data_IF_539061365241
#
_entry.id   IF_539061365241
#
_cell.length_a   1.000
_cell.length_b   1.000
_cell.length_c   1.000
_cell.angle_alpha   90.00
_cell.angle_beta   90.00
_cell.angle_gamma   90.00
#
_symmetry.space_group_name_H-M   'P 1'
#
loop_
_entity.id
_entity.type
_entity.pdbx_description
1 polymer ?
#
# COMPACT_ATOMS: atom_id res chain seq x y z
N UNK A 1 13.94 -9.41 -1.19
CA UNK A 1 13.03 -10.08 0.16
C UNK A 1 11.72 -9.36 0.03
N UNK A 2 10.67 -10.25 -0.06
CA UNK A 2 9.44 -9.57 -0.21
C UNK A 2 8.96 -8.59 0.95
N UNK A 3 8.33 -7.83 0.06
CA UNK A 3 7.92 -6.49 1.57
C UNK A 3 6.57 -7.12 2.08
N UNK A 4 6.88 -7.35 3.60
CA UNK A 4 5.34 -7.70 4.39
C UNK A 4 4.66 -6.82 4.16
N UNK A 5 3.29 -7.26 3.55
CA UNK A 5 2.13 -6.30 4.06
C UNK A 5 1.78 -5.99 5.08
N UNK A 6 1.75 -4.53 5.60
CA UNK A 6 1.31 -4.46 7.87
C UNK A 6 0.06 -3.42 7.35
N UNK A 7 -1.47 -4.58 7.33
CA UNK A 7 -2.26 -3.82 7.19
C UNK A 7 -3.23 -4.13 8.22
N UNK A 8 -3.38 -2.82 8.89
CA UNK A 8 -4.26 -2.47 10.37
C UNK A 8 -5.43 -2.17 10.16
N UNK A 9 -6.41 -2.81 9.90
CA UNK A 9 -8.13 -2.12 9.69
C UNK A 9 -8.82 -1.92 11.35
N UNK A 10 -8.23 -2.23 12.34
CA UNK A 10 -9.05 -2.46 13.96
C UNK A 10 -8.66 -0.64 14.33
N UNK A 11 -9.21 -0.45 14.77
CA UNK A 11 -9.06 1.21 15.68
C UNK A 11 -9.72 1.12 17.24
N UNK A 12 -8.64 1.02 18.45
CA UNK A 12 -8.78 0.99 19.28
C UNK A 12 -9.48 2.70 19.74
N UNK A 13 -10.88 2.76 20.36
CA UNK A 13 -11.23 4.07 20.65
C UNK A 13 -11.61 3.77 22.59
N UNK A 14 -11.70 4.45 23.90
CA UNK A 14 -11.93 4.46 24.58
C UNK A 14 -11.70 2.98 25.23
N UNK A 15 -10.49 2.21 25.11
CA UNK A 15 -10.04 1.01 25.09
C UNK A 15 -10.68 -0.31 25.01
N UNK A 16 -11.81 0.04 23.95
CA UNK A 16 -12.19 -1.31 22.97
C UNK A 16 -12.04 -1.16 21.40
N UNK A 17 -11.79 -2.33 20.71
CA UNK A 17 -11.27 -2.40 19.65
C UNK A 17 -12.37 -2.91 18.79
N UNK A 18 -12.33 -1.78 17.77
CA UNK A 18 -13.48 -2.29 16.88
C UNK A 18 -12.89 -2.75 15.24
N UNK A 19 -13.73 -3.69 14.32
CA UNK A 19 -13.06 -3.76 13.00
C UNK A 19 -13.79 -2.29 12.14
N UNK A 20 -12.73 -1.42 11.52
CA UNK A 20 -13.43 -0.47 10.62
C UNK A 20 -14.32 -0.79 9.45
N UNK A 21 -14.23 -2.00 9.17
CA UNK A 21 -15.08 -2.54 7.92
C UNK A 21 -13.73 -1.78 6.49
N UNK A 22 -13.05 -1.35 6.83
CA UNK A 22 -12.08 -0.89 5.43
C UNK A 22 -11.58 -2.20 4.81
N UNK A 23 -11.60 -2.36 3.50
CA UNK A 23 -10.26 -3.15 2.24
C UNK A 23 -9.54 -2.52 2.02
N UNK A 24 -9.01 -3.44 2.08
CA UNK A 24 -7.80 -3.47 0.62
C UNK A 24 -7.95 -3.87 -0.62
N UNK A 25 -8.75 -3.67 -1.70
CA UNK A 25 -8.75 -4.12 -2.56
C UNK A 25 -7.20 -3.98 -3.84
N UNK A 26 -7.03 -5.26 -4.33
CA UNK A 26 -6.05 -5.50 -5.17
C UNK A 26 -6.06 -4.68 -6.46
N UNK A 27 -5.04 -4.02 -7.17
CA UNK A 27 -5.27 -3.66 -8.72
C UNK A 27 -6.42 -4.53 -9.81
N UNK A 28 -6.19 -5.98 -9.67
CA UNK A 28 -7.10 -7.04 -10.48
C UNK A 28 -8.51 -7.17 -10.08
N UNK A 29 -8.84 -6.55 -8.91
CA UNK A 29 -10.54 -6.35 -8.54
C UNK A 29 -10.77 -5.02 -9.25
N UNK A 30 -10.22 -4.34 -9.54
CA UNK A 30 -10.51 -3.19 -9.92
C UNK A 30 -11.52 -3.15 -11.18
N UNK A 31 -12.35 -2.35 -11.39
CA UNK A 31 -13.69 -3.11 -12.21
C UNK A 31 -12.88 -2.37 -13.86
N UNK A 32 -11.24 -1.02 -14.05
CA UNK A 32 -11.35 -1.00 -14.71
C UNK A 32 -10.05 -1.63 -15.08
N UNK A 33 -9.78 -2.83 -14.65
CA UNK A 33 -8.19 -3.45 -14.35
C UNK A 33 -8.37 -4.30 -16.22
N UNK A 34 -7.15 -3.33 -16.21
CA UNK A 34 -6.38 -4.00 -17.86
C UNK A 34 -4.80 -4.33 -17.54
N UNK A 35 -4.60 -5.41 -17.67
CA UNK A 35 -2.49 -5.50 -17.03
C UNK A 35 -2.10 -5.07 -18.08
N UNK A 36 -1.48 -4.67 -17.30
CA UNK A 36 -0.10 -3.34 -17.89
C UNK A 36 0.79 -4.10 -18.61
N UNK A 37 1.68 -3.12 -19.35
CA UNK A 37 3.14 -3.72 -19.72
C UNK A 37 3.62 -4.50 -18.15
N UNK A 38 4.82 -5.10 -18.57
CA UNK A 38 5.62 -6.16 -17.59
C UNK A 38 6.80 -5.14 -16.91
N UNK A 39 7.27 -3.64 -17.43
CA UNK A 39 8.10 -2.88 -17.26
C UNK A 39 7.19 -1.66 -16.66
N UNK A 40 5.92 -1.54 -16.66
CA UNK A 40 4.96 -0.19 -16.00
C UNK A 40 4.66 -0.20 -14.87
N UNK A 41 5.61 0.85 -14.45
CA UNK A 41 4.70 1.19 -13.00
C UNK A 41 3.40 0.40 -12.44
N UNK A 42 3.52 0.12 -11.35
CA UNK A 42 2.05 -0.10 -10.15
C UNK A 42 2.74 -0.11 -8.80
N UNK A 43 1.32 0.74 -8.36
CA UNK A 43 1.42 0.99 -6.94
C UNK A 43 0.63 0.36 -6.12
N UNK A 44 1.55 -0.95 -5.16
CA UNK A 44 1.19 -2.19 -4.57
C UNK A 44 0.72 -1.23 -3.14
N UNK A 45 -0.34 -1.13 -2.41
CA UNK A 45 -0.32 -0.81 -1.02
C UNK A 45 0.28 -1.94 -0.04
N UNK A 46 1.38 -1.20 0.56
CA UNK A 46 1.96 -1.84 1.85
C UNK A 46 1.77 -1.37 3.20
N UNK A 47 1.21 -0.50 3.55
CA UNK A 47 1.15 -0.21 4.86
C UNK A 47 -0.31 0.37 5.03
N UNK A 48 -1.17 0.24 6.26
CA UNK A 48 -2.52 0.86 6.49
C UNK A 48 -2.89 1.15 8.08
N UNK A 49 -2.49 1.73 8.72
CA UNK A 49 -3.02 2.10 10.22
C UNK A 49 -3.90 3.60 10.10
N UNK A 50 -4.70 3.62 11.21
CA UNK A 50 -5.14 4.24 11.95
C UNK A 50 -4.25 4.93 13.35
N UNK A 51 -4.76 6.50 13.21
CA UNK A 51 -4.48 7.01 14.18
C UNK A 51 -5.59 7.83 14.74
N UNK A 52 -6.08 8.12 16.43
CA UNK A 52 -7.00 8.73 17.30
C UNK A 52 -6.10 9.60 17.68
N UNK A 53 -7.30 10.50 17.70
CA UNK A 53 -6.89 12.19 17.90
C UNK A 53 -5.69 12.67 17.28
N UNK A 54 -5.29 12.32 16.36
CA UNK A 54 -4.17 12.88 15.88
C UNK A 54 -2.69 12.66 16.42
N UNK A 55 -2.61 11.52 17.32
CA UNK A 55 -1.41 11.40 18.45
C UNK A 55 -1.25 10.51 17.72
N UNK A 56 0.52 10.68 17.88
CA UNK A 56 1.52 9.94 17.23
C UNK A 56 1.80 8.76 18.44
N UNK A 57 1.56 8.37 19.61
CA UNK A 57 1.28 7.75 20.28
C UNK A 57 0.21 6.93 20.00
N UNK A 58 -1.01 6.59 19.21
CA UNK A 58 -1.88 5.96 19.19
C UNK A 58 -1.53 5.46 17.70
N UNK A 59 0.13 5.24 16.83
CA UNK A 59 0.50 4.54 15.79
C UNK A 59 0.95 3.49 16.30
N UNK A 60 1.07 2.06 15.70
CA UNK A 60 1.85 0.91 15.90
C UNK A 60 3.19 1.28 15.82
N UNK A 61 3.73 0.56 16.97
CA UNK A 61 5.02 0.89 16.84
C UNK A 61 5.79 0.76 15.59
N UNK A 62 5.77 0.26 14.50
CA UNK A 62 6.09 -0.80 13.47
C UNK A 62 6.15 0.57 12.41
N UNK A 63 5.13 1.36 12.86
CA UNK A 63 4.96 2.81 11.90
C UNK A 63 5.49 3.68 12.39
N UNK A 64 5.33 3.72 13.57
CA UNK A 64 6.47 4.86 14.28
C UNK A 64 8.29 4.60 13.73
N UNK A 65 8.76 3.88 13.93
CA UNK A 65 9.92 3.20 13.42
C UNK A 65 10.03 3.20 11.93
N UNK A 66 9.52 2.93 11.32
CA UNK A 66 8.79 3.37 9.66
C UNK A 66 8.73 4.61 9.06
N UNK A 67 8.18 5.71 9.71
CA UNK A 67 7.28 6.48 8.96
C UNK A 67 7.77 8.27 9.67
N UNK A 68 7.87 8.06 11.37
CA UNK A 68 8.71 8.59 11.67
C UNK A 68 9.89 8.83 11.87
N UNK A 69 9.81 9.94 11.62
CA UNK A 69 11.23 10.74 11.18
C UNK A 69 11.65 11.99 11.90
N UNK A 70 12.36 11.99 12.47
CA UNK A 70 13.49 13.66 13.63
C UNK A 70 12.70 14.46 13.27
N UNK A 71 12.55 15.43 14.11
CA UNK A 71 11.35 16.69 13.96
C UNK A 71 12.01 17.82 12.79
N UNK A 72 13.79 17.52 12.90
CA UNK A 72 14.48 18.22 12.49
C UNK A 72 14.87 18.03 10.58
N UNK A 73 14.45 16.62 10.38
CA UNK A 73 14.62 16.07 9.18
C UNK A 73 13.81 17.08 8.19
N UNK A 74 14.42 17.46 6.91
CA UNK A 74 13.65 17.72 5.66
C UNK A 74 12.89 17.36 5.09
N UNK A 75 12.46 15.90 5.14
CA UNK A 75 11.56 15.04 4.75
C UNK A 75 10.16 15.00 5.69
N UNK A 76 10.42 15.51 7.00
CA UNK A 76 8.99 15.35 8.07
C UNK A 76 7.95 16.12 7.81
N UNK A 77 7.06 15.57 7.34
CA UNK A 77 5.41 15.27 7.66
C UNK A 77 5.07 16.47 8.91
N UNK A 78 5.30 17.68 9.64
CA UNK A 78 4.63 18.10 10.18
C UNK A 78 3.61 17.94 10.26
N UNK A 79 3.02 17.98 9.22
CA UNK A 79 1.10 18.11 9.60
C UNK A 79 0.68 16.45 9.63
N UNK A 80 1.33 15.52 9.79
CA UNK A 80 1.25 13.47 10.07
C UNK A 80 0.72 13.64 11.59
N UNK A 81 0.20 15.35 12.60
CA UNK A 81 -0.67 15.14 13.52
C UNK A 81 -2.10 15.43 13.46
N UNK A 82 -2.91 15.35 11.76
CA UNK A 82 -4.06 15.94 11.47
C UNK A 82 -5.59 14.60 12.44
N UNK A 83 -6.01 15.13 13.26
CA UNK A 83 -6.94 14.04 13.52
C UNK A 83 -8.48 13.69 13.01
N UNK A 84 -8.40 13.82 11.84
CA UNK A 84 -9.59 13.86 11.08
C UNK A 84 -9.37 13.58 8.94
N UNK A 85 -8.63 13.14 8.67
CA UNK A 85 -7.32 13.16 7.81
C UNK A 85 -6.91 11.65 6.95
N UNK A 86 -7.14 11.42 5.79
CA UNK A 86 -6.60 10.35 4.81
C UNK A 86 -5.30 10.64 4.11
N UNK A 87 -4.64 10.21 4.82
CA UNK A 87 -3.17 10.30 4.42
C UNK A 87 -2.70 9.01 3.42
N UNK A 88 -1.98 9.74 2.35
CA UNK A 88 -1.45 8.92 1.28
C UNK A 88 -0.12 9.34 1.07
N UNK A 89 0.89 8.20 0.51
CA UNK A 89 1.96 8.44 0.51
C UNK A 89 2.57 7.20 -0.57
N UNK A 90 3.15 7.71 -1.61
CA UNK A 90 3.96 6.83 -2.32
C UNK A 90 5.67 6.42 -2.63
N UNK A 91 6.04 5.44 -2.08
CA UNK A 91 7.33 5.33 -2.05
C UNK A 91 8.04 5.12 -3.16
N UNK A 92 9.13 5.33 -4.01
CA UNK A 92 9.96 5.55 -4.83
C UNK A 92 11.76 5.13 -4.45
N UNK A 93 11.81 4.21 -5.10
CA UNK A 93 13.51 3.52 -4.96
C UNK A 93 14.45 4.84 -5.60
N UNK A 94 15.20 4.99 -4.47
CA UNK A 94 16.28 6.32 -5.26
C UNK A 94 15.48 7.84 -5.15
N UNK A 95 14.42 8.04 -4.27
CA UNK A 95 14.16 9.16 -4.23
C UNK A 95 14.42 10.07 -2.84
N UNK A 96 14.68 11.15 -3.13
CA UNK A 96 15.42 12.18 -1.91
C UNK A 96 14.03 11.25 -0.61
N UNK A 97 14.48 11.70 0.84
CA UNK A 97 13.08 10.90 1.33
C UNK A 97 12.65 9.21 1.15
N UNK A 98 13.13 8.69 0.17
CA UNK A 98 12.53 7.52 0.15
C UNK A 98 11.39 7.61 -0.81
N UNK A 99 11.02 8.51 -1.41
CA UNK A 99 9.07 8.88 -1.42
C UNK A 99 8.90 9.95 -2.77
N UNK A 100 8.47 9.59 -3.58
CA UNK A 100 7.65 10.02 -4.87
C UNK A 100 6.96 11.36 -4.54
N UNK A 101 7.27 12.57 -4.23
CA UNK A 101 7.18 14.28 -4.73
C UNK A 101 6.22 14.77 -5.02
N UNK A 102 6.10 14.48 -5.78
CA UNK A 102 4.61 14.99 -7.14
C UNK A 102 3.58 14.05 -6.97
N UNK A 103 3.42 12.52 -6.31
CA UNK A 103 2.34 12.28 -6.62
C UNK A 103 1.19 12.26 -6.35
N UNK A 104 -0.11 12.25 -7.42
CA UNK A 104 -1.00 12.92 -7.29
C UNK A 104 -1.71 11.08 -7.28
N UNK A 105 -3.30 11.73 -6.52
CA UNK A 105 -3.93 10.52 -5.66
C UNK A 105 -5.12 11.12 -6.20
N UNK A 106 -6.15 10.14 -6.24
CA UNK A 106 -7.58 9.82 -6.34
C UNK A 106 -8.09 9.65 -5.17
N UNK A 107 -9.08 10.55 -4.87
CA UNK A 107 -10.10 10.43 -3.38
C UNK A 107 -11.69 10.14 -3.61
N UNK A 108 -12.82 9.71 -3.40
CA UNK A 108 -13.84 9.55 -3.98
C UNK A 108 -14.74 8.87 -2.72
N UNK A 109 -16.06 9.12 -3.06
CA UNK A 109 -17.07 8.73 -1.86
C UNK A 109 -18.19 7.55 -2.79
N UNK A 110 -18.09 7.76 -3.75
CA UNK A 110 -19.50 6.95 -4.37
C UNK A 110 -19.78 5.58 -4.71
N UNK A 111 -18.43 5.14 -3.91
CA UNK A 111 -18.24 3.31 -4.06
C UNK A 111 -17.23 2.66 -5.29
N UNK A 112 -16.23 2.00 -4.82
CA UNK A 112 -14.87 1.01 -5.47
C UNK A 112 -15.81 0.63 -7.10
N UNK A 113 -16.96 0.69 -7.26
CA UNK A 113 -17.21 0.55 -8.62
C UNK A 113 -16.85 1.58 -9.55
N UNK A 114 -16.63 3.16 -9.11
CA UNK A 114 -16.80 4.03 -9.79
C UNK A 114 -15.51 4.39 -10.99
N UNK A 115 -14.76 3.33 -10.34
CA UNK A 115 -13.10 3.12 -11.04
C UNK A 115 -13.69 2.84 -12.74
N UNK A 116 -14.65 2.21 -13.01
CA UNK A 116 -14.70 1.32 -14.03
C UNK A 116 -15.92 2.02 -14.71
N UNK A 117 -16.22 3.35 -14.44
CA UNK A 117 -17.59 4.45 -14.69
C UNK A 117 -16.69 5.32 -15.36
N UNK A 118 -16.59 5.34 -16.90
CA UNK A 118 -15.87 6.03 -17.94
C UNK A 118 -16.35 7.86 -17.54
N UNK A 119 -17.83 7.76 -16.93
CA UNK A 119 -18.78 9.07 -17.14
C UNK A 119 -18.75 9.76 -15.54
N UNK A 120 -17.97 9.29 -14.62
CA UNK A 120 -18.11 9.55 -13.29
C UNK A 120 -16.67 10.68 -13.03
N UNK A 121 -16.83 12.05 -12.77
CA UNK A 121 -15.92 13.00 -12.88
C UNK A 121 -15.74 13.36 -11.57
N UNK A 122 -16.68 12.81 -10.62
CA UNK A 122 -16.35 13.34 -8.88
C UNK A 122 -15.34 13.04 -8.26
N UNK A 123 -14.27 12.31 -8.39
CA UNK A 123 -12.79 11.75 -8.63
C UNK A 123 -12.12 13.59 -7.99
N UNK A 124 -11.64 13.20 -6.86
CA UNK A 124 -11.05 14.44 -6.18
C UNK A 124 -9.67 14.08 -6.28
N UNK A 125 -8.73 15.45 -7.05
CA UNK A 125 -7.43 14.74 -6.96
C UNK A 125 -6.71 15.55 -6.20
N UNK A 126 -5.74 14.70 -5.12
CA UNK A 126 -5.07 14.94 -4.19
C UNK A 126 -3.24 14.94 -4.27
N UNK A 127 -3.20 16.00 -4.36
CA UNK A 127 -0.90 15.85 -4.50
C UNK A 127 0.16 16.02 -3.45
N UNK A 128 0.35 15.02 -3.38
CA UNK A 128 0.98 15.14 -2.17
C UNK A 128 2.46 16.46 -2.14
N UNK A 129 2.65 16.61 -1.06
CA UNK A 129 3.36 17.42 -1.31
C UNK A 129 4.47 17.54 -1.29
N UNK A 130 5.85 18.70 -2.21
CA UNK A 130 6.62 18.44 -2.44
C UNK A 130 7.47 18.14 -1.66
N UNK A 131 7.55 18.40 -0.26
CA UNK A 131 8.66 18.72 0.89
C UNK A 131 9.14 17.48 1.14
N UNK A 132 7.64 16.64 1.51
CA UNK A 132 7.42 15.33 2.24
C UNK A 132 6.43 14.12 1.89
N UNK A 133 6.45 14.18 0.19
CA UNK A 133 5.58 13.32 0.06
C UNK A 133 4.41 12.71 0.38
N UNK A 134 3.57 13.27 1.14
CA UNK A 134 2.18 12.98 1.77
C UNK A 134 1.16 13.76 1.63
N UNK A 135 0.20 12.78 0.83
CA UNK A 135 -1.03 13.78 1.05
C UNK A 135 -1.36 13.69 2.72
N UNK A 136 -2.30 15.22 2.77
CA UNK A 136 -3.16 15.25 3.80
C UNK A 136 -4.43 15.20 4.28
N UNK A 137 -5.11 14.49 3.26
CA UNK A 137 -6.92 15.56 2.84
C UNK A 137 -7.64 14.84 4.55
N UNK A 138 -8.27 16.39 4.07
CA UNK A 138 -9.16 16.42 5.45
C UNK A 138 -10.93 15.94 4.82
N UNK A 139 -11.15 15.29 5.99
CA UNK A 139 -12.75 14.28 6.08
C UNK A 139 -13.50 14.82 6.97
N UNK A 140 -14.90 15.06 6.84
CA UNK A 140 -15.72 14.89 7.38
C UNK A 140 -16.90 13.77 7.47
N UNK A 141 -17.10 12.73 6.75
CA UNK A 141 -17.64 11.82 6.39
C UNK A 141 -17.96 10.68 7.87
N UNK A 142 -18.56 10.59 8.72
CA UNK A 142 -18.86 9.62 9.99
C UNK A 142 -19.29 8.29 9.65
N UNK A 143 -19.18 6.74 9.74
CA UNK A 143 -19.48 5.74 9.45
C UNK A 143 -19.77 4.92 10.95
N UNK A 144 -20.59 4.04 11.05
CA UNK A 144 -20.58 3.17 12.48
C UNK A 144 -20.44 1.54 12.26
N UNK A 145 -19.47 1.29 11.89
CA UNK A 145 -18.91 -0.27 11.68
C UNK A 145 -19.72 -1.36 12.10
N UNK A 146 -20.25 -1.30 13.58
CA UNK A 146 -20.73 -2.32 14.24
C UNK A 146 -22.02 -2.02 13.62
N UNK A 147 -22.77 -1.43 12.96
CA UNK A 147 -24.09 -1.33 12.22
C UNK A 147 -23.69 -2.40 10.73
N UNK A 148 -22.50 -2.82 10.59
CA UNK A 148 -22.05 -3.19 9.30
C UNK A 148 -21.75 -2.02 8.42
N UNK A 149 -21.78 -0.75 8.17
CA UNK A 149 -21.64 0.45 7.72
C UNK A 149 -19.40 0.06 7.09
N UNK A 150 -19.31 0.85 6.20
CA UNK A 150 -18.15 1.04 5.42
C UNK A 150 -18.03 2.52 5.59
N UNK A 151 -16.89 2.80 6.08
CA UNK A 151 -16.69 4.47 5.71
C UNK A 151 -16.73 4.61 4.21
N UNK A 152 -16.96 6.08 3.70
CA UNK A 152 -17.34 6.47 2.25
C UNK A 152 -16.56 6.86 1.18
N UNK A 153 -14.96 6.62 2.29
CA UNK A 153 -14.00 7.31 1.28
C UNK A 153 -12.82 5.91 0.55
N UNK A 154 -12.99 6.04 -0.30
CA UNK A 154 -11.88 5.30 -1.27
C UNK A 154 -10.86 5.98 -2.09
N UNK A 155 -9.58 5.52 -1.61
CA UNK A 155 -8.52 6.43 -2.20
C UNK A 155 -7.40 5.32 -2.84
N UNK A 156 -6.29 5.83 -3.71
CA UNK A 156 -5.49 5.08 -3.96
C UNK A 156 -4.35 6.75 -5.07
N UNK A 157 -3.39 6.17 -5.14
CA UNK A 157 -2.41 6.96 -6.49
C UNK A 157 -3.26 6.56 -7.71
N UNK A 158 -2.93 7.52 -8.43
CA UNK A 158 -3.28 7.80 -9.58
C UNK A 158 -2.27 7.08 -10.85
N UNK A 159 -2.99 5.89 -11.58
CA UNK A 159 -2.64 4.94 -12.29
C UNK A 159 -3.08 3.40 -11.85
N UNK A 160 -1.73 2.54 -11.89
CA UNK A 160 -2.39 0.96 -11.83
C UNK A 160 -2.32 1.02 -10.75
N UNK A 161 -2.91 0.56 -9.54
CA UNK A 161 -3.11 0.61 -8.12
C UNK A 161 -3.77 -0.29 -7.23
N UNK A 162 -3.27 -0.99 -6.05
CA UNK A 162 -4.19 -1.08 -5.02
C UNK A 162 -5.33 -0.10 -4.43
N UNK A 163 -6.34 -0.58 -4.35
CA UNK A 163 -7.30 0.76 -3.51
C UNK A 163 -7.71 0.87 -2.16
N UNK A 164 -7.57 1.65 -1.10
CA UNK A 164 -7.93 1.49 0.01
C UNK A 164 -10.00 2.34 0.02
N UNK A 165 -10.62 1.54 0.28
CA UNK A 165 -12.09 0.91 0.10
C UNK A 165 -12.51 1.32 1.33
N UNK A 166 -13.20 2.18 2.12
CA UNK A 166 -13.72 2.71 3.54
C UNK A 166 -13.63 3.31 4.68
N UNK A 167 -12.68 4.27 4.23
CA UNK A 167 -12.01 5.58 4.87
C UNK A 167 -13.02 6.43 5.08
N UNK A 168 -12.66 7.30 6.57
CA UNK A 168 -13.84 8.11 6.95
C UNK A 168 -13.48 8.49 8.68
N UNK A 169 -14.26 8.71 9.56
CA UNK A 169 -14.61 8.91 10.76
C UNK A 169 -15.27 7.45 11.11
N UNK A 170 -14.47 6.74 11.89
CA UNK A 170 -15.85 5.19 12.70
C UNK A 170 -16.15 5.91 13.73
N UNK A 171 -17.58 6.01 14.32
CA UNK A 171 -18.31 6.75 15.25
C UNK A 171 -18.28 7.95 15.39
N UNK A 172 -17.92 8.63 14.34
CA UNK A 172 -17.83 9.86 13.93
C UNK A 172 -16.70 10.51 15.09
N UNK A 173 -16.11 10.05 15.08
CA UNK A 173 -14.71 9.94 16.30
C UNK A 173 -12.94 10.40 15.28
N UNK A 174 -12.71 11.21 15.93
CA UNK A 174 -11.21 11.49 15.33
C UNK A 174 -10.45 11.18 15.07
N UNK A 175 -9.98 9.64 13.84
CA UNK A 175 -9.68 8.93 13.48
C UNK A 175 -9.00 9.44 12.33
N UNK A 176 -7.63 9.48 11.94
CA UNK A 176 -7.06 9.62 10.60
C UNK A 176 -6.82 7.79 9.81
N UNK A 177 -6.92 8.08 8.88
CA UNK A 177 -5.87 6.49 7.88
C UNK A 177 -4.71 6.93 7.62
N UNK A 178 -3.53 6.41 7.33
CA UNK A 178 -2.12 6.33 6.71
C UNK A 178 -2.11 5.12 5.62
N UNK A 179 -1.81 5.35 4.70
CA UNK A 179 -1.77 4.23 3.24
C UNK A 179 -0.47 4.77 2.30
N UNK A 180 0.55 3.80 3.00
CA UNK A 180 1.67 3.92 2.03
C UNK A 180 1.81 3.08 0.89
N UNK A 181 1.89 3.03 -0.62
CA UNK A 181 1.80 2.34 -1.68
C UNK A 181 3.66 2.55 -1.94
N UNK A 182 3.91 1.40 -2.03
CA UNK A 182 5.07 1.06 -3.03
C UNK A 182 5.44 0.75 -4.19
N UNK A 183 6.22 1.80 -5.14
CA UNK A 183 5.99 1.79 -6.63
C UNK A 183 7.07 0.49 -6.44
N UNK A 184 6.63 -0.25 -7.93
CA UNK A 184 7.36 -1.16 -8.46
C UNK A 184 6.84 -1.88 -9.83
N UNK A 185 7.57 -2.33 -10.61
CA UNK A 185 6.92 -3.35 -12.25
C UNK A 185 6.21 -3.75 -11.97
N UNK A 186 5.26 -3.88 -13.22
CA UNK A 186 4.36 -4.41 -12.93
C UNK A 186 4.99 -6.76 -13.06
N UNK A 187 5.96 -7.10 -13.69
CA UNK A 187 7.34 -7.72 -13.89
C UNK A 187 7.58 -7.77 -12.00
N UNK A 188 7.91 -7.51 -11.26
CA UNK A 188 8.07 -7.47 -10.17
C UNK A 188 6.79 -7.93 -9.24
N UNK A 189 6.37 -7.19 -9.43
CA UNK A 189 4.65 -7.36 -8.62
C UNK A 189 3.91 -8.99 -8.80
N UNK A 190 4.12 -9.53 -10.19
CA UNK A 190 3.28 -11.09 -10.46
C UNK A 190 4.69 -11.66 -9.79
N UNK A 191 5.87 -11.63 -9.67
CA UNK A 191 6.96 -12.15 -9.43
C UNK A 191 6.79 -12.05 -7.65
N UNK A 192 6.45 -11.33 -7.35
CA UNK A 192 6.13 -11.38 -5.37
C UNK A 192 4.71 -11.84 -5.15
N UNK A 193 3.30 -11.58 -5.50
CA UNK A 193 2.64 -12.34 -5.98
C UNK A 193 2.35 -13.85 -5.96
N UNK A 194 2.87 -14.13 -7.10
CA UNK A 194 3.44 -15.65 -7.41
C UNK A 194 4.40 -16.26 -6.35
N UNK A 195 4.92 -15.56 -5.24
CA UNK A 195 5.75 -16.38 -4.10
C UNK A 195 7.50 -16.70 -4.83
N UNK A 196 7.33 -15.69 -6.01
CA UNK A 196 9.14 -15.72 -6.16
C UNK A 196 9.96 -14.46 -5.79
N UNK A 197 10.75 -14.44 -4.97
CA UNK A 197 11.39 -14.19 -4.70
C UNK A 197 12.53 -13.28 -5.98
N UNK A 198 12.44 -12.36 -6.13
CA UNK A 198 13.14 -11.58 -7.33
C UNK A 198 14.05 -11.14 -6.35
N UNK A 199 15.56 -11.41 -6.62
CA UNK A 199 16.44 -11.05 -5.96
C UNK A 199 16.81 -9.22 -6.58
N UNK A 200 16.96 -8.44 -5.32
CA UNK A 200 17.05 -7.16 -5.82
C UNK A 200 18.32 -6.98 -7.28
N UNK A 201 17.89 -6.44 -8.11
CA UNK A 201 18.69 -5.99 -9.49
C UNK A 201 19.89 -6.36 -9.36
N UNK A 202 20.48 -7.23 -9.01
CA UNK A 202 22.20 -7.41 -8.26
C UNK A 202 22.52 -8.26 -9.44
N UNK A 203 23.62 -7.85 -10.88
CA UNK A 203 24.19 -8.75 -11.45
C UNK A 203 23.65 -10.03 -11.85
N UNK A 204 23.42 -10.21 -13.54
CA UNK A 204 22.60 -11.26 -13.95
C UNK A 204 23.92 -12.26 -14.01
N UNK A 205 24.96 -12.56 -13.61
CA UNK A 205 25.73 -13.42 -12.51
C UNK A 205 25.66 -14.03 -11.71
N UNK A 206 24.86 -13.54 -11.20
CA UNK A 206 24.53 -14.28 -9.20
C UNK A 206 22.80 -15.09 -9.78
N UNK A 207 22.15 -14.86 -10.80
CA UNK A 207 20.83 -15.54 -11.18
C UNK A 207 21.50 -16.52 -11.85
N UNK A 208 22.23 -16.44 -12.85
CA UNK A 208 22.92 -17.37 -13.91
C UNK A 208 23.62 -18.59 -12.96
N UNK A 209 24.58 -18.14 -12.15
CA UNK A 209 24.91 -19.25 -11.14
C UNK A 209 24.23 -20.24 -10.24
N UNK A 210 22.54 -19.27 -9.82
CA UNK A 210 22.00 -19.65 -8.97
C UNK A 210 20.57 -20.81 -9.87
N UNK A 211 20.52 -20.73 -11.30
CA UNK A 211 20.10 -21.91 -11.91
C UNK A 211 20.81 -22.05 -12.46
N UNK A 212 21.99 -22.31 -12.44
CA UNK A 212 22.80 -23.48 -13.09
C UNK A 212 23.14 -24.46 -11.88
N UNK A 213 22.79 -24.34 -10.66
CA UNK A 213 22.84 -24.85 -9.29
C UNK A 213 21.56 -25.86 -9.17
N UNK A 214 20.49 -24.84 -9.39
CA UNK A 214 19.35 -25.61 -9.40
C UNK A 214 19.56 -26.69 -10.22
N UNK A 215 19.56 -26.45 -11.59
CA UNK A 215 19.73 -27.27 -12.65
C UNK A 215 20.61 -29.06 -11.92
N UNK A 216 21.59 -28.54 -11.86
CA UNK A 216 22.91 -29.39 -11.27
C UNK A 216 22.23 -30.80 -10.05
N UNK A 217 21.44 -29.49 -8.85
CA UNK A 217 20.42 -30.65 -8.12
C UNK A 217 19.40 -31.28 -8.73
N UNK A 218 18.72 -31.19 -10.07
CA UNK A 218 17.61 -31.37 -10.34
C UNK A 218 18.39 -32.85 -11.29
N UNK A 219 19.03 -32.96 -11.48
CA UNK A 219 20.08 -33.99 -12.25
C UNK A 219 20.45 -35.19 -11.27
N UNK A 220 21.12 -34.26 -10.42
CA UNK A 220 21.46 -35.08 -9.66
C UNK A 220 20.32 -35.98 -9.04
N UNK A 221 18.82 -35.79 -8.60
CA UNK A 221 17.94 -36.12 -8.19
C UNK A 221 17.30 -37.37 -9.14
N UNK A 222 17.11 -36.63 -10.11
CA UNK A 222 16.90 -37.91 -11.34
C UNK A 222 17.75 -38.89 -11.97
N UNK A 223 19.00 -38.58 -11.77
CA UNK A 223 19.69 -39.57 -11.84
C UNK A 223 20.03 -40.89 -10.45
N UNK A 224 19.54 -40.26 -9.37
CA UNK A 224 19.82 -40.95 -8.21
C UNK A 224 17.94 -42.22 -8.67
N UNK A 225 17.05 -41.41 -8.83
CA UNK A 225 15.82 -42.20 -9.04
C UNK A 225 16.12 -43.41 -10.11
N UNK A 226 16.65 -43.06 -10.97
CA UNK A 226 17.46 -43.75 -12.30
C UNK A 226 18.15 -45.31 -11.68
N UNK A 227 18.62 -45.29 -10.75
CA UNK A 227 19.52 -46.35 -9.67
C UNK A 227 18.35 -46.76 -8.96
N UNK A 228 17.52 -46.34 -7.87
CA UNK A 228 16.66 -46.91 -7.34
C UNK A 228 15.55 -47.73 -8.15
N UNK A 229 14.80 -47.51 -9.65
CA UNK A 229 13.95 -48.42 -10.58
C UNK A 229 15.00 -49.22 -11.34
N UNK A 230 16.49 -49.41 -10.95
CA UNK A 230 16.69 -50.53 -11.69
C UNK A 230 17.05 -51.12 -11.31
#
# INVERSE_FOLDING_TARGET
>A
MAIARRIQTTVTLEGVTYESNILVRSMEERPDWQAPDMDAPVFVLRDLWPSVNGQGDSWPQWARDSYLIDWNDPCMNRGAGGETHLFAMANGSGEQCGVIHDKTFFGWTDGFDKLGDPTYTSFVPMKAVEVHGWVNWFVSNGYYPDQGQRGPWCWCPVGVADVVDGGGLPFRRHVSWFAVWERMTYRDYLLERDGVVVPPTGDLTEVLARLEALQAGQDAISGRLDRIFK
#
